data_IF_787930407216
#
_entry.id   IF_787930407216
#
_cell.length_a   1.000
_cell.length_b   1.000
_cell.length_c   1.000
_cell.angle_alpha   90.00
_cell.angle_beta   90.00
_cell.angle_gamma   90.00
#
_symmetry.space_group_name_H-M   'P 1'
#
loop_
_entity.id
_entity.type
_entity.pdbx_description
1 polymer ?
#
# COMPACT_ATOMS: atom_id res chain seq x y z
N UNK A 1 -9.48 -35.32 60.01
CA UNK A 1 -9.52 -34.68 59.11
C UNK A 1 -7.88 -35.15 58.24
N UNK A 2 -8.04 -36.13 57.04
CA UNK A 2 -6.63 -35.77 56.61
C UNK A 2 -6.32 -35.11 56.09
N UNK A 3 -5.23 -34.55 56.59
CA UNK A 3 -4.56 -33.39 55.75
C UNK A 3 -3.89 -33.37 54.47
N UNK A 4 -3.83 -34.35 53.79
CA UNK A 4 -2.96 -35.00 52.70
C UNK A 4 -4.06 -35.06 51.52
N UNK A 5 -5.60 -35.18 51.92
CA UNK A 5 -6.26 -35.08 50.75
C UNK A 5 -6.47 -33.93 49.80
N UNK A 6 -6.21 -32.80 50.34
CA UNK A 6 -6.01 -32.18 49.73
C UNK A 6 -4.64 -32.34 48.21
N UNK A 7 -3.65 -32.32 48.34
CA UNK A 7 -2.57 -32.97 47.80
C UNK A 7 -3.05 -33.64 46.53
N UNK A 8 -3.69 -34.73 46.73
CA UNK A 8 -4.06 -35.50 45.85
C UNK A 8 -5.42 -34.91 44.68
N UNK A 9 -6.30 -33.85 44.84
CA UNK A 9 -6.88 -33.45 43.94
C UNK A 9 -6.14 -32.34 43.45
N UNK A 10 -4.97 -31.78 44.13
CA UNK A 10 -4.25 -30.65 42.84
C UNK A 10 -3.51 -31.47 42.02
N UNK A 11 -3.07 -32.87 42.37
CA UNK A 11 -2.14 -33.26 41.60
C UNK A 11 -3.42 -34.25 40.02
N UNK A 12 -4.23 -34.63 40.49
CA UNK A 12 -5.27 -34.92 39.83
C UNK A 12 -6.38 -33.67 38.40
N UNK A 13 -6.19 -32.82 38.86
CA UNK A 13 -6.92 -32.09 38.09
C UNK A 13 -5.28 -31.57 37.24
N UNK A 14 -4.18 -31.51 37.70
CA UNK A 14 -2.99 -31.13 36.95
C UNK A 14 -3.33 -32.06 35.74
N UNK A 15 -2.92 -33.30 36.27
CA UNK A 15 -2.85 -34.73 34.94
C UNK A 15 -4.13 -34.31 34.28
N UNK A 16 -5.56 -34.36 34.44
CA UNK A 16 -6.53 -34.38 33.41
C UNK A 16 -6.17 -33.36 32.82
N UNK A 17 -5.54 -31.49 33.32
CA UNK A 17 -5.52 -30.62 32.43
C UNK A 17 -3.89 -31.69 31.34
N UNK A 18 -3.27 -32.24 31.58
CA UNK A 18 -2.32 -32.70 30.73
C UNK A 18 -3.01 -33.89 29.80
N UNK A 19 -3.71 -34.28 30.22
CA UNK A 19 -4.86 -35.28 29.12
C UNK A 19 -4.96 -34.28 27.93
N UNK A 20 -5.88 -33.52 28.36
CA UNK A 20 -6.64 -32.46 26.92
C UNK A 20 -5.06 -31.47 26.51
N UNK A 21 -5.48 -31.64 25.03
CA UNK A 21 -4.34 -31.21 24.33
C UNK A 21 -4.23 -29.57 24.46
N UNK A 22 -2.96 -29.12 24.34
CA UNK A 22 -2.78 -27.50 24.68
C UNK A 22 -3.36 -26.98 23.43
N UNK A 23 -3.96 -25.55 23.39
CA UNK A 23 -4.25 -24.90 22.60
C UNK A 23 -3.07 -24.21 21.58
N UNK A 24 -2.91 -24.14 20.17
CA UNK A 24 -1.83 -24.37 19.28
C UNK A 24 -1.25 -22.99 19.41
N UNK A 25 -0.55 -22.26 18.99
CA UNK A 25 -0.06 -21.19 18.75
C UNK A 25 -0.62 -20.62 17.60
N UNK A 26 -0.96 -21.26 16.86
CA UNK A 26 -1.96 -21.14 15.31
C UNK A 26 -2.96 -20.58 15.98
N UNK A 27 -4.01 -21.47 16.65
CA UNK A 27 -5.55 -20.68 17.12
C UNK A 27 -5.13 -19.31 18.37
N UNK A 28 -3.87 -19.48 19.12
CA UNK A 28 -3.68 -17.70 19.39
C UNK A 28 -3.60 -16.67 18.91
N UNK A 29 -3.28 -16.80 17.72
CA UNK A 29 -3.19 -15.71 17.42
C UNK A 29 -4.04 -14.62 16.81
N UNK A 30 -5.25 -15.40 16.81
CA UNK A 30 -6.91 -14.63 16.45
C UNK A 30 -7.54 -14.20 17.71
N UNK A 31 -7.03 -14.55 19.16
CA UNK A 31 -7.60 -14.37 20.32
C UNK A 31 -7.29 -12.74 20.32
N UNK A 32 -6.29 -12.20 19.94
CA UNK A 32 -5.75 -10.32 20.21
C UNK A 32 -5.53 -10.50 21.72
N UNK A 33 -4.98 -11.00 22.04
CA UNK A 33 -4.27 -11.13 23.49
C UNK A 33 -2.44 -10.84 22.84
N UNK A 34 -1.31 -11.55 23.10
CA UNK A 34 -0.27 -11.47 22.80
C UNK A 34 0.39 -10.75 21.11
N UNK A 35 -0.40 -11.29 20.58
CA UNK A 35 -0.32 -11.82 18.77
C UNK A 35 -0.89 -9.97 18.25
N UNK A 36 -0.63 -8.62 18.88
CA UNK A 36 -1.19 -7.62 18.08
C UNK A 36 -0.20 -6.82 17.65
N UNK A 37 -0.45 -6.31 16.80
CA UNK A 37 0.67 -5.43 15.98
C UNK A 37 1.24 -4.62 16.85
N UNK A 38 1.92 -3.92 16.51
CA UNK A 38 2.81 -2.53 17.44
C UNK A 38 2.73 -1.49 16.52
N UNK A 39 1.60 -0.57 17.07
CA UNK A 39 1.21 0.46 16.01
C UNK A 39 1.29 1.84 17.27
N UNK A 40 2.17 1.84 18.30
CA UNK A 40 2.76 3.10 18.80
C UNK A 40 3.66 3.87 17.79
N UNK A 41 4.49 3.28 16.82
CA UNK A 41 4.79 4.40 15.98
C UNK A 41 5.09 4.64 15.16
N UNK A 42 3.67 4.07 14.59
CA UNK A 42 2.84 4.03 13.03
C UNK A 42 2.24 5.62 12.74
N UNK A 43 2.84 6.18 11.75
CA UNK A 43 2.40 7.76 11.46
C UNK A 43 1.12 7.55 11.13
N UNK A 44 0.52 6.69 9.89
CA UNK A 44 -0.61 6.56 9.77
C UNK A 44 -1.44 5.87 8.75
N UNK A 45 -2.16 5.80 8.48
CA UNK A 45 -2.94 4.78 7.18
C UNK A 45 -2.34 5.47 5.77
N UNK A 46 -1.24 5.11 4.91
CA UNK A 46 -1.14 5.40 3.90
C UNK A 46 -2.60 5.09 3.25
N UNK A 47 -3.34 6.40 2.52
CA UNK A 47 -4.20 5.86 1.39
C UNK A 47 -4.39 6.85 0.71
N UNK A 48 -4.82 7.08 -0.45
CA UNK A 48 -5.56 8.44 -1.20
C UNK A 48 -6.39 8.91 -0.49
N UNK A 49 -6.53 10.31 -0.65
CA UNK A 49 -7.89 11.34 -0.70
C UNK A 49 -8.75 10.43 -0.81
N UNK A 50 -10.20 10.86 -0.30
CA UNK A 50 -11.64 11.11 0.00
C UNK A 50 -11.89 11.27 -2.18
N UNK A 51 -13.32 10.49 -2.40
CA UNK A 51 -13.11 11.10 -3.96
C UNK A 51 -14.34 11.82 -3.79
N UNK A 52 -13.84 13.30 -4.19
CA UNK A 52 -14.40 14.41 -4.15
C UNK A 52 -14.62 14.84 -6.03
N UNK A 53 -15.14 15.49 -5.85
CA UNK A 53 -16.13 15.71 -7.33
C UNK A 53 -14.91 16.73 -8.30
N UNK A 54 -13.98 17.27 -7.26
CA UNK A 54 -12.43 17.73 -8.00
C UNK A 54 -12.15 16.89 -8.42
N UNK A 55 -11.52 15.89 -8.37
CA UNK A 55 -10.81 14.43 -9.12
C UNK A 55 -11.98 13.53 -10.00
N UNK A 56 -13.14 13.56 -9.60
CA UNK A 56 -14.44 12.97 -10.23
C UNK A 56 -14.00 13.64 -12.08
N UNK A 57 -14.29 14.73 -11.70
CA UNK A 57 -14.34 15.84 -13.38
C UNK A 57 -13.59 16.93 -13.37
N UNK A 58 -12.25 17.00 -12.62
CA UNK A 58 -11.15 17.81 -13.05
C UNK A 58 -9.82 16.78 -12.85
N UNK A 59 -8.76 18.42 -11.78
CA UNK A 59 -7.73 17.54 -11.36
C UNK A 59 -7.31 18.68 -9.83
N UNK A 60 -6.56 17.92 -9.42
CA UNK A 60 -6.54 18.38 -7.76
C UNK A 60 -4.94 18.87 -7.75
N UNK A 61 -4.55 19.70 -7.26
CA UNK A 61 -3.48 19.60 -7.17
C UNK A 61 -2.56 19.92 -5.83
N UNK A 62 -1.70 19.00 -5.40
CA UNK A 62 -1.00 18.87 -4.18
C UNK A 62 -0.06 18.83 -4.32
N UNK A 63 1.12 19.30 -2.90
CA UNK A 63 2.59 19.17 -3.21
C UNK A 63 2.83 18.17 -2.18
N UNK A 64 3.99 17.46 -2.51
CA UNK A 64 5.03 16.82 -1.50
C UNK A 64 5.58 17.79 -0.64
N UNK A 65 5.05 17.44 0.57
CA UNK A 65 5.82 18.25 2.12
C UNK A 65 6.74 17.49 1.89
N UNK A 66 6.86 16.00 2.68
CA UNK A 66 8.05 15.61 3.05
C UNK A 66 8.26 14.22 2.17
N UNK A 67 8.99 13.71 2.71
CA UNK A 67 9.09 11.84 2.24
C UNK A 67 9.22 11.17 3.42
N UNK A 68 8.62 10.47 4.18
CA UNK A 68 8.79 10.34 5.62
C UNK A 68 8.95 8.18 6.01
N UNK A 69 9.76 8.09 6.56
CA UNK A 69 9.75 6.54 6.79
C UNK A 69 8.46 5.96 7.93
N UNK A 70 7.65 5.05 7.46
CA UNK A 70 7.04 4.41 8.70
C UNK A 70 7.58 3.41 9.35
N UNK A 71 7.83 2.83 10.09
CA UNK A 71 8.12 1.84 11.30
C UNK A 71 7.59 0.80 10.40
N UNK A 72 7.74 -0.28 10.92
CA UNK A 72 7.04 -1.82 9.80
C UNK A 72 6.78 -1.84 8.74
N UNK A 73 7.11 -0.56 8.00
CA UNK A 73 6.58 -0.51 6.14
C UNK A 73 7.96 -0.48 5.77
N UNK A 74 8.30 -1.30 4.96
CA UNK A 74 9.12 -1.36 3.29
C UNK A 74 9.51 -0.35 2.84
N UNK A 75 8.23 0.28 1.89
CA UNK A 75 7.55 1.38 1.13
C UNK A 75 7.73 2.68 1.68
N UNK A 76 8.38 3.92 1.20
CA UNK A 76 8.62 4.82 1.87
C UNK A 76 7.04 5.44 2.06
N UNK A 77 7.01 6.78 2.81
CA UNK A 77 5.54 7.77 2.64
C UNK A 77 5.46 8.99 2.14
N UNK A 78 4.69 9.19 1.25
CA UNK A 78 4.94 10.82 1.09
C UNK A 78 3.59 11.49 1.80
N UNK A 79 4.32 12.30 2.44
CA UNK A 79 3.11 13.79 3.22
C UNK A 79 2.66 14.43 2.15
N UNK A 80 1.53 14.52 1.44
CA UNK A 80 0.89 15.43 0.14
C UNK A 80 0.50 16.09 1.02
N UNK A 81 0.55 17.56 0.60
CA UNK A 81 -0.41 18.80 1.13
C UNK A 81 -1.54 19.08 0.41
N UNK A 82 -3.05 19.25 0.06
CA UNK A 82 -3.83 19.66 -0.86
C UNK A 82 -4.36 20.90 -0.11
N UNK A 83 -4.69 21.38 -1.15
CA UNK A 83 -5.88 22.92 -0.55
C UNK A 83 -7.37 22.17 -0.47
N UNK A 84 -8.10 22.04 0.53
CA UNK A 84 -9.38 21.60 0.80
C UNK A 84 -10.44 22.75 -0.29
N UNK A 85 -11.24 21.66 -1.11
CA UNK A 85 -12.45 22.23 -2.43
C UNK A 85 -13.11 23.54 -1.79
N UNK A 86 -13.61 22.71 -0.67
CA UNK A 86 -14.96 23.80 0.26
C UNK A 86 -14.20 25.11 1.07
N UNK A 87 -13.43 24.54 1.60
CA UNK A 87 -12.98 25.39 3.03
C UNK A 87 -11.51 26.09 3.08
N UNK A 88 -11.54 27.27 3.76
CA UNK A 88 -9.64 27.68 3.40
C UNK A 88 -9.10 26.59 4.67
N UNK A 89 -8.75 25.41 4.54
CA UNK A 89 -7.61 24.64 5.07
C UNK A 89 -7.13 23.77 4.57
N UNK A 90 -5.75 23.37 4.61
CA UNK A 90 -4.72 22.72 4.31
C UNK A 90 -5.19 21.08 4.21
N UNK A 91 -5.83 20.32 3.60
CA UNK A 91 -5.74 19.04 3.78
C UNK A 91 -4.42 17.93 3.91
N UNK A 92 -3.55 17.13 4.47
CA UNK A 92 -2.52 16.32 4.09
C UNK A 92 -2.95 15.55 4.45
N UNK A 93 -2.64 14.69 3.69
CA UNK A 93 -2.53 13.19 2.96
C UNK A 93 -1.58 12.33 3.26
N UNK A 94 -1.26 10.75 3.56
CA UNK A 94 -0.22 10.24 3.30
C UNK A 94 -0.51 9.08 2.64
N UNK A 95 0.78 9.57 1.31
CA UNK A 95 0.16 8.71 0.31
C UNK A 95 1.74 7.85 0.37
N UNK A 96 1.45 6.22 -0.58
CA UNK A 96 2.38 5.92 -0.77
C UNK A 96 3.76 6.47 -1.82
N UNK A 97 4.55 6.63 -1.80
CA UNK A 97 5.74 7.37 -2.61
C UNK A 97 6.00 6.64 -3.23
N UNK A 98 5.90 7.07 -5.12
CA UNK A 98 5.99 5.94 -6.33
C UNK A 98 7.73 6.73 -6.16
N UNK A 99 8.58 5.51 -7.16
CA UNK A 99 9.57 5.63 -7.32
C UNK A 99 10.05 6.81 -7.92
N UNK A 100 11.10 7.71 -7.54
CA UNK A 100 11.04 9.12 -8.64
C UNK A 100 10.41 10.13 -7.55
N UNK A 101 9.49 9.77 -6.41
CA UNK A 101 9.31 11.28 -5.90
C UNK A 101 9.80 12.20 -5.23
N UNK A 102 9.68 12.87 -5.23
CA UNK A 102 11.06 14.13 -4.88
C UNK A 102 10.28 15.51 -3.66
N UNK A 103 10.72 15.69 -2.91
CA UNK A 103 10.07 16.62 -2.09
C UNK A 103 9.62 18.38 -3.13
N UNK A 104 8.58 18.82 -2.51
CA UNK A 104 8.45 19.69 -3.19
C UNK A 104 7.58 19.15 -4.40
N UNK A 105 7.35 18.39 -4.95
CA UNK A 105 6.73 18.00 -6.30
C UNK A 105 5.42 18.43 -6.28
N UNK A 106 4.85 18.68 -7.81
CA UNK A 106 3.36 18.37 -7.53
C UNK A 106 2.56 17.24 -8.10
N UNK A 107 2.13 17.28 -7.40
CA UNK A 107 0.88 15.83 -7.47
C UNK A 107 -0.50 16.22 -8.06
N UNK A 108 -0.65 15.68 -9.23
CA UNK A 108 -1.49 15.80 -9.64
C UNK A 108 -3.03 14.42 -9.66
N UNK A 109 -3.99 14.95 -9.32
CA UNK A 109 -5.01 13.84 -8.76
C UNK A 109 -6.05 14.19 -9.17
N UNK A 110 -6.64 13.16 -10.47
CA UNK A 110 -8.08 13.33 -10.76
C UNK A 110 -7.93 12.91 -12.17
N UNK A 111 -9.16 12.52 -13.32
CA UNK A 111 -9.13 12.39 -14.40
C UNK A 111 -9.09 13.17 -15.48
N UNK A 112 -8.88 14.28 -15.45
CA UNK A 112 -7.86 15.59 -16.36
C UNK A 112 -6.42 15.56 -15.89
N UNK A 113 -5.86 14.68 -14.55
CA UNK A 113 -4.30 15.14 -14.70
C UNK A 113 -3.38 14.58 -15.66
N UNK A 114 -2.10 14.84 -15.92
CA UNK A 114 -1.71 14.25 -16.87
C UNK A 114 -0.79 13.22 -16.62
N UNK A 115 -0.44 12.22 -17.18
CA UNK A 115 0.66 11.21 -17.49
C UNK A 115 1.78 11.47 -17.01
N UNK A 116 2.32 11.67 -15.45
CA UNK A 116 3.23 11.88 -14.41
C UNK A 116 3.47 11.08 -13.66
N UNK A 117 4.79 10.64 -13.59
CA UNK A 117 4.67 10.13 -11.90
C UNK A 117 4.80 10.61 -10.82
N UNK A 118 4.27 9.95 -9.83
CA UNK A 118 3.17 10.39 -8.68
C UNK A 118 1.91 10.78 -8.91
N UNK A 119 1.58 10.93 -10.12
CA UNK A 119 0.16 11.79 -10.49
C UNK A 119 -0.81 10.59 -10.49
N UNK A 120 -1.83 10.67 -10.01
CA UNK A 120 -2.76 9.81 -9.66
C UNK A 120 -3.88 9.87 -11.44
N UNK A 121 -4.24 8.97 -11.83
CA UNK A 121 -5.36 8.67 -12.85
C UNK A 121 -6.00 7.64 -12.51
N UNK A 122 -7.65 7.59 -12.92
CA UNK A 122 -8.31 6.91 -13.24
C UNK A 122 -7.39 5.57 -14.24
N UNK A 123 -7.58 4.19 -13.68
CA UNK A 123 -7.27 3.00 -14.96
C UNK A 123 -7.34 3.67 -16.23
N UNK A 124 -8.46 4.01 -16.52
CA UNK A 124 -9.39 4.34 -17.95
C UNK A 124 -8.17 5.74 -18.69
N UNK A 125 -7.96 6.54 -18.11
CA UNK A 125 -6.89 7.07 -18.83
C UNK A 125 -5.51 6.60 -19.18
N UNK A 126 -5.37 5.50 -18.26
CA UNK A 126 -3.26 5.10 -18.39
C UNK A 126 -3.53 4.17 -19.83
N UNK A 127 -2.01 4.30 -20.04
CA UNK A 127 -2.24 3.17 -21.68
C UNK A 127 -2.17 2.03 -21.46
N UNK A 128 -2.08 0.91 -21.93
CA UNK A 128 -2.40 -0.42 -21.77
C UNK A 128 -0.53 -0.11 -21.76
N UNK A 129 -0.24 -1.55 -20.99
CA UNK A 129 1.43 -1.37 -20.58
C UNK A 129 2.11 -0.75 -19.62
N UNK A 130 1.17 0.44 -18.97
CA UNK A 130 1.84 1.26 -18.34
C UNK A 130 1.71 0.65 -16.63
N UNK A 131 2.70 0.99 -15.68
CA UNK A 131 3.38 0.14 -14.62
C UNK A 131 2.31 1.52 -13.84
N UNK A 132 1.82 0.77 -12.70
CA UNK A 132 0.72 1.77 -11.50
C UNK A 132 0.98 1.07 -10.69
N UNK A 133 1.06 1.60 -9.53
CA UNK A 133 1.22 1.01 -7.88
C UNK A 133 -0.31 1.65 -7.29
N UNK A 134 -0.23 1.20 -5.88
CA UNK A 134 -1.14 1.65 -4.90
C UNK A 134 -2.53 1.52 -5.76
N UNK A 135 -3.01 0.72 -6.44
CA UNK A 135 -4.37 0.35 -7.20
C UNK A 135 -5.61 0.19 -6.37
N UNK A 136 -7.07 0.43 -6.38
CA UNK A 136 -7.87 0.34 -5.98
C UNK A 136 -8.44 -0.59 -6.45
N UNK A 137 -8.96 -1.47 -5.27
CA UNK A 137 -9.92 -2.85 -6.17
C UNK A 137 -11.53 -2.38 -6.31
N UNK A 138 -12.14 -1.40 -5.75
CA UNK A 138 -13.11 -0.68 -5.73
C UNK A 138 -13.29 0.82 -5.72
N UNK A 139 -13.96 1.70 -6.70
CA UNK A 139 -13.90 3.09 -6.38
C UNK A 139 -14.07 3.45 -4.78
N UNK A 140 -12.69 4.22 -4.84
CA UNK A 140 -13.36 5.02 -3.28
C UNK A 140 -12.76 4.31 -2.12
N UNK A 141 -11.94 3.23 -2.62
CA UNK A 141 -11.23 2.27 -1.37
C UNK A 141 -9.98 2.62 -1.10
N UNK A 142 -9.24 3.71 -1.57
CA UNK A 142 -8.13 4.44 -1.30
C UNK A 142 -6.74 3.89 -1.50
N UNK A 143 -6.95 2.75 -2.30
CA UNK A 143 -5.57 1.85 -2.61
C UNK A 143 -5.51 0.92 -1.80
N UNK A 144 -5.72 -0.66 -2.28
CA UNK A 144 -5.37 -1.85 -1.91
C UNK A 144 -4.50 -2.25 -2.17
N UNK A 145 -3.73 -2.42 -3.88
CA UNK A 145 -3.55 -3.64 -4.58
C UNK A 145 -2.22 -2.94 -5.12
N UNK A 146 -1.53 -3.69 -5.04
CA UNK A 146 0.38 -3.04 -5.55
C UNK A 146 1.06 -2.23 -4.16
N UNK A 147 1.14 -2.41 -2.63
CA UNK A 147 0.91 -1.77 -2.03
C UNK A 147 2.87 -1.65 -1.07
N UNK A 148 3.26 -2.46 -1.25
CA UNK A 148 4.94 -3.16 -0.81
C UNK A 148 5.96 -2.11 -1.30
N UNK A 149 7.00 -2.43 -0.65
CA UNK A 149 8.04 -2.05 -1.55
C UNK A 149 8.92 -2.72 -2.98
N UNK A 150 8.70 -1.94 -3.65
CA UNK A 150 8.92 -2.89 -5.15
C UNK A 150 7.72 -3.05 -6.02
N UNK A 151 6.90 -3.82 -5.19
CA UNK A 151 5.33 -4.42 -5.65
C UNK A 151 5.08 -3.08 -6.94
N UNK A 152 4.42 -3.43 -8.08
CA UNK A 152 3.91 -2.82 -8.63
C UNK A 152 2.59 -3.65 -9.56
N UNK A 153 1.77 -3.07 -10.26
CA UNK A 153 0.77 -3.53 -11.28
C UNK A 153 1.00 -3.09 -12.50
N UNK A 154 0.76 -4.07 -13.68
CA UNK A 154 0.51 -3.82 -15.29
C UNK A 154 -0.50 -3.48 -16.11
N UNK A 155 -1.05 -2.44 -16.59
CA UNK A 155 -2.35 -2.47 -17.56
C UNK A 155 -2.01 -3.29 -18.23
N UNK A 156 -2.83 -4.56 -18.39
CA UNK A 156 -2.82 -5.25 -19.58
C UNK A 156 -3.39 -4.89 -20.78
N UNK A 157 -4.79 -4.55 -20.55
CA UNK A 157 -5.98 -4.03 -21.76
C UNK A 157 -7.43 -3.59 -20.81
N UNK A 158 -7.53 -2.57 -21.84
CA UNK A 158 -8.99 -2.20 -21.70
C UNK A 158 -10.45 -2.44 -22.49
N UNK A 159 -10.94 -3.11 -21.63
CA UNK A 159 -12.19 -3.70 -22.56
C UNK A 159 -13.03 -2.36 -22.86
N UNK A 160 -13.64 -2.03 -23.75
CA UNK A 160 -14.33 -0.83 -23.96
C UNK A 160 -16.15 -0.88 -23.46
N UNK A 161 -16.09 -2.01 -24.38
CA UNK A 161 -17.30 -2.49 -23.92
C UNK A 161 -17.96 -3.24 -22.81
N UNK A 162 -17.19 -3.68 -21.55
CA UNK A 162 -17.56 -3.92 -20.53
C UNK A 162 -16.48 -3.01 -19.49
N UNK A 163 -15.96 -1.73 -20.09
CA UNK A 163 -15.69 -0.94 -19.38
C UNK A 163 -14.90 -1.24 -18.48
N UNK A 164 -13.99 -2.65 -18.07
CA UNK A 164 -13.21 -3.35 -17.23
C UNK A 164 -11.74 -3.45 -17.74
N UNK A 165 -11.36 -2.90 -16.81
CA UNK A 165 -9.62 -3.32 -16.87
C UNK A 165 -8.45 -3.84 -16.39
N UNK A 166 -8.06 -4.66 -17.29
CA UNK A 166 -6.85 -6.49 -16.88
C UNK A 166 -6.11 -5.48 -16.03
N UNK A 167 -5.41 -6.25 -15.12
CA UNK A 167 -4.09 -5.82 -14.52
C UNK A 167 -3.97 -7.35 -13.71
N UNK A 168 -2.33 -7.61 -13.99
CA UNK A 168 -1.36 -8.25 -13.86
C UNK A 168 -0.72 -7.24 -12.16
N UNK A 169 -1.24 -8.31 -11.24
CA UNK A 169 -0.08 -7.84 -10.15
C UNK A 169 0.26 -9.02 -9.66
N UNK A 170 1.56 -9.16 -9.22
CA UNK A 170 2.73 -10.08 -9.38
C UNK A 170 2.49 -11.55 -8.85
N UNK A 171 2.43 -12.41 -10.09
CA UNK A 171 1.23 -13.63 -10.28
C UNK A 171 -0.12 -13.77 -10.01
N UNK A 172 -0.41 -13.18 -10.21
CA UNK A 172 -2.28 -12.94 -10.17
C UNK A 172 -2.45 -12.03 -11.45
N UNK A 173 -3.65 -12.80 -12.41
CA UNK A 173 -4.54 -11.86 -13.03
C UNK A 173 -5.56 -11.63 -12.49
N UNK A 174 -6.19 -10.31 -12.23
CA UNK A 174 -7.28 -10.40 -11.70
C UNK A 174 -8.15 -9.18 -12.28
N UNK A 175 -9.27 -9.45 -12.62
CA UNK A 175 -10.70 -9.28 -13.67
C UNK A 175 -11.15 -8.25 -12.96
N UNK A 176 -11.42 -6.93 -12.97
CA UNK A 176 -11.94 -5.90 -12.30
C UNK A 176 -13.26 -5.14 -12.99
N UNK A 177 -14.63 -4.86 -12.48
CA UNK A 177 -15.95 -4.89 -13.03
C UNK A 177 -15.72 -3.37 -13.45
N UNK A 178 -17.04 -3.36 -14.41
CA UNK A 178 -17.33 -2.02 -15.28
C UNK A 178 -17.38 -0.86 -14.60
N UNK A 179 -16.99 0.20 -14.78
CA UNK A 179 -16.96 1.64 -14.43
C UNK A 179 -16.24 2.13 -13.37
N UNK A 180 -15.08 1.80 -12.95
CA UNK A 180 -14.22 1.90 -11.71
C UNK A 180 -13.43 2.98 -12.04
N UNK A 181 -13.29 4.34 -11.34
CA UNK A 181 -11.93 5.15 -11.56
C UNK A 181 -11.00 4.58 -10.49
N UNK A 182 -10.08 4.19 -10.81
CA UNK A 182 -9.92 3.13 -10.16
C UNK A 182 -8.55 4.11 -10.04
N UNK A 183 -8.15 4.71 -8.97
CA UNK A 183 -6.82 5.27 -8.87
C UNK A 183 -5.76 5.02 -8.71
N UNK A 184 -4.83 5.62 -9.64
CA UNK A 184 -3.33 4.25 -9.13
C UNK A 184 -2.31 5.53 -9.43
N UNK A 185 -1.27 5.13 -8.99
CA UNK A 185 -0.36 6.11 -8.55
C UNK A 185 0.91 5.39 -10.51
N UNK A 186 1.23 6.47 -10.97
CA UNK A 186 2.35 5.75 -11.75
C UNK A 186 4.09 5.79 -10.95
N UNK A 187 4.26 4.52 -11.78
CA UNK A 187 5.60 4.81 -11.40
C UNK A 187 6.36 4.95 -12.76
N UNK A 188 7.24 5.66 -13.09
CA UNK A 188 8.44 5.52 -14.39
C UNK A 188 9.04 4.46 -13.65
N UNK A 189 9.59 3.49 -14.25
CA UNK A 189 10.96 3.14 -14.62
C UNK A 189 11.78 3.25 -16.68
N UNK A 190 12.54 4.76 -16.00
CA UNK A 190 12.87 5.04 -17.39
C UNK A 190 14.05 4.44 -17.25
N UNK A 191 13.92 3.88 -18.67
CA UNK A 191 15.76 2.89 -19.49
C UNK A 191 16.23 2.01 -19.40
N UNK A 192 15.71 1.00 -20.12
CA UNK A 192 16.42 -0.13 -21.11
C UNK A 192 17.14 -1.33 -20.00
N UNK A 193 16.32 -1.87 -20.96
CA UNK A 193 17.38 -3.79 -20.79
C UNK A 193 16.84 -4.09 -22.44
N UNK A 194 17.31 -3.52 -23.49
CA UNK A 194 17.74 -4.29 -24.74
C UNK A 194 18.80 -5.05 -24.57
N UNK A 195 18.59 -6.57 -24.69
CA UNK A 195 19.61 -7.66 -24.45
C UNK A 195 20.32 -7.34 -25.25
N UNK A 196 22.30 -6.95 -25.28
CA UNK A 196 23.02 -6.88 -26.06
C UNK A 196 23.84 -7.53 -24.92
N UNK A 197 24.17 -8.89 -25.23
CA UNK A 197 25.23 -9.69 -24.35
C UNK A 197 26.71 -9.19 -24.27
N UNK A 198 27.21 -8.05 -23.40
CA UNK A 198 28.76 -8.22 -23.20
C UNK A 198 28.81 -7.63 -21.76
N UNK A 199 29.39 -8.11 -20.65
CA UNK A 199 30.34 -7.70 -19.86
C UNK A 199 30.01 -6.38 -19.14
N UNK A 200 29.91 -5.88 -17.91
CA UNK A 200 30.66 -5.00 -16.72
C UNK A 200 30.08 -5.29 -15.49
N UNK A 201 30.70 -5.28 -14.57
CA UNK A 201 30.41 -5.78 -12.91
C UNK A 201 30.24 -4.17 -12.74
N UNK A 202 29.29 -3.59 -12.35
CA UNK A 202 28.79 -2.03 -11.76
C UNK A 202 28.32 -2.61 -10.06
N UNK A 203 29.37 -2.56 -9.40
CA UNK A 203 28.96 -2.53 -7.60
C UNK A 203 28.33 -1.01 -7.87
N UNK A 204 27.44 -0.45 -6.88
CA UNK A 204 27.28 0.55 -6.58
C UNK A 204 26.36 0.77 -4.98
N UNK A 205 27.42 0.69 -4.05
CA UNK A 205 27.71 1.11 -2.28
C UNK A 205 26.71 2.80 -2.46
N UNK A 206 25.76 2.32 -2.01
CA UNK A 206 25.18 4.05 -1.75
C UNK A 206 25.00 3.95 -0.18
N UNK A 207 25.75 4.44 0.72
CA UNK A 207 25.64 4.29 2.38
C UNK A 207 24.69 5.74 2.30
N UNK A 208 23.84 5.06 2.78
CA UNK A 208 22.65 6.20 3.66
C UNK A 208 23.51 6.60 5.07
N UNK A 209 24.24 8.05 4.79
CA UNK A 209 24.70 8.63 6.04
C UNK A 209 23.50 9.16 6.93
N UNK A 210 22.69 8.37 7.56
CA UNK A 210 21.96 8.11 8.92
C UNK A 210 22.73 8.76 10.46
N UNK A 211 22.63 10.31 10.56
CA UNK A 211 23.34 11.25 11.55
C UNK A 211 22.31 10.86 12.79
N UNK A 212 22.98 10.86 13.44
CA UNK A 212 22.74 10.67 15.08
C UNK A 212 21.94 11.49 15.49
#
# INVERSE_FOLDING_TARGET
MNPNAHHHLFAAAAAAAAEMGRVIRAQRKGAGSVFRSHTHHRKGPARFRSLDFGERNGYLKGVVTEIIHDPGRGAPLARVTFRHPFRYQLQKELFIAAEGIYTGQFVYCGRKASLMVGNVLPLRSIPEGAVVCNVEHHVGDRGVLARASGDYAIVISHNPDNGTSRLAILNRIAHYEPYVLVRSLIITWTVRYRVVPSIVVVSSSVRLKIDR
#
